data_IF_790930520004
#
_entry.id   IF_790930520004
#
_cell.length_a   1.000
_cell.length_b   1.000
_cell.length_c   1.000
_cell.angle_alpha   90.00
_cell.angle_beta   90.00
_cell.angle_gamma   90.00
#
_symmetry.space_group_name_H-M   'P 1'
#
loop_
_entity.id
_entity.type
_entity.pdbx_description
1 polymer ?
#
# COMPACT_ATOMS: atom_id res chain seq x y z
N UNK A 1 -12.64 -9.87 -36.58
CA UNK A 1 -13.62 -9.63 -35.81
C UNK A 1 -13.33 -7.68 -35.53
N UNK A 2 -14.58 -7.25 -36.23
CA UNK A 2 -14.76 -5.48 -35.85
C UNK A 2 -14.84 -5.62 -34.56
N UNK A 3 -14.27 -5.04 -33.25
CA UNK A 3 -15.12 -5.46 -32.02
C UNK A 3 -15.27 -3.65 -32.20
N UNK A 4 -16.35 -3.03 -31.88
CA UNK A 4 -16.67 -1.56 -31.46
C UNK A 4 -15.88 -0.81 -30.47
N UNK A 5 -15.47 0.31 -31.62
CA UNK A 5 -14.94 1.69 -30.36
C UNK A 5 -15.59 1.58 -29.04
N UNK A 6 -15.14 1.05 -28.16
CA UNK A 6 -15.73 1.55 -26.66
C UNK A 6 -15.59 2.86 -26.66
N UNK A 7 -16.81 3.90 -25.96
CA UNK A 7 -16.29 5.45 -25.72
C UNK A 7 -15.31 5.91 -24.43
N UNK A 8 -14.71 6.39 -23.98
CA UNK A 8 -13.72 6.84 -22.51
C UNK A 8 -14.84 6.55 -21.83
N UNK A 9 -16.19 7.43 -21.67
CA UNK A 9 -16.78 7.18 -20.45
C UNK A 9 -17.36 5.94 -20.33
N UNK A 10 -17.36 5.11 -21.21
CA UNK A 10 -17.82 3.29 -21.07
C UNK A 10 -16.67 2.57 -20.48
N UNK A 11 -15.62 2.93 -20.86
CA UNK A 11 -13.78 2.29 -20.40
C UNK A 11 -13.66 2.89 -18.87
N UNK A 12 -14.11 3.93 -18.70
CA UNK A 12 -14.08 4.01 -17.24
C UNK A 12 -15.27 3.20 -16.11
N UNK A 13 -16.17 3.08 -16.41
CA UNK A 13 -16.73 2.00 -15.87
C UNK A 13 -16.10 0.78 -15.37
N UNK A 14 -15.16 0.49 -15.99
CA UNK A 14 -14.40 -0.50 -15.77
C UNK A 14 -13.29 -0.59 -15.28
N UNK A 15 -13.16 0.87 -14.98
CA UNK A 15 -11.37 0.94 -14.36
C UNK A 15 -11.59 0.87 -12.74
N UNK A 16 -10.91 -0.25 -11.70
CA UNK A 16 -11.17 -0.55 -10.76
C UNK A 16 -9.69 -0.41 -9.69
N UNK A 17 -10.22 -0.81 -8.53
CA UNK A 17 -8.92 -0.76 -7.00
C UNK A 17 -7.78 -0.62 -7.93
N UNK A 18 -7.59 -1.85 -8.76
CA UNK A 18 -6.52 -2.25 -8.96
C UNK A 18 -5.46 -1.88 -9.89
N UNK A 19 -5.92 -0.98 -10.47
CA UNK A 19 -4.79 0.35 -10.91
C UNK A 19 -4.29 0.71 -10.09
N UNK A 20 -4.47 0.83 -8.71
CA UNK A 20 -3.10 1.78 -7.91
C UNK A 20 -2.18 0.61 -7.86
N UNK A 21 -2.37 -0.92 -7.90
CA UNK A 21 -0.87 -1.68 -7.83
C UNK A 21 0.18 -0.88 -8.86
N UNK A 22 -0.35 -0.10 -9.94
CA UNK A 22 0.99 0.79 -11.09
C UNK A 22 1.59 1.13 -9.55
N UNK A 23 0.77 2.55 -9.24
CA UNK A 23 1.59 3.15 -8.68
C UNK A 23 2.14 3.04 -7.35
N UNK A 24 1.95 2.01 -6.69
CA UNK A 24 2.45 1.62 -5.54
C UNK A 24 3.91 0.42 -6.16
N UNK A 25 3.80 -0.08 -7.20
CA UNK A 25 5.25 -0.86 -7.89
C UNK A 25 6.14 0.28 -8.01
N UNK A 26 5.77 1.18 -8.65
CA UNK A 26 6.41 2.04 -9.01
C UNK A 26 6.84 3.04 -8.02
N UNK A 27 6.21 3.18 -6.94
CA UNK A 27 6.46 3.47 -5.73
C UNK A 27 7.24 2.84 -5.00
N UNK A 28 7.29 1.70 -4.76
CA UNK A 28 8.83 0.70 -3.94
C UNK A 28 9.82 1.03 -5.16
N UNK A 29 9.84 1.15 -6.07
CA UNK A 29 11.07 1.52 -6.94
C UNK A 29 12.08 2.68 -6.59
N UNK A 30 11.26 3.68 -6.40
CA UNK A 30 11.70 4.62 -5.92
C UNK A 30 12.34 4.78 -4.23
N UNK A 31 11.66 4.13 -3.44
CA UNK A 31 12.49 3.70 -2.59
C UNK A 31 13.89 2.62 -2.82
N UNK A 32 13.46 1.45 -3.59
CA UNK A 32 14.88 0.70 -3.87
C UNK A 32 15.96 1.43 -4.49
N UNK A 33 15.71 2.60 -5.33
CA UNK A 33 16.64 3.55 -5.87
C UNK A 33 17.17 4.10 -4.85
N UNK A 34 16.91 5.11 -4.22
CA UNK A 34 17.03 5.56 -2.58
C UNK A 34 17.95 4.61 -1.25
N UNK A 35 17.52 3.59 -1.16
CA UNK A 35 18.31 2.77 -0.42
C UNK A 35 19.40 1.46 -1.13
N UNK A 36 20.13 1.87 -2.60
CA UNK A 36 21.45 1.44 -3.05
C UNK A 36 22.42 1.98 -2.03
N UNK A 37 23.26 0.69 -1.78
CA UNK A 37 24.64 0.85 -1.54
C UNK A 37 25.58 1.41 -2.28
N UNK A 38 25.48 1.35 -3.19
CA UNK A 38 26.73 1.96 -4.50
C UNK A 38 25.41 3.11 -4.85
N UNK A 39 26.20 4.18 -4.41
CA UNK A 39 25.55 5.96 -5.01
C UNK A 39 26.33 6.47 -5.91
N UNK A 40 26.26 6.90 -7.16
CA UNK A 40 26.46 7.90 -8.19
C UNK A 40 26.19 9.15 -8.30
N UNK A 41 26.48 9.93 -8.86
CA UNK A 41 26.05 11.53 -8.99
C UNK A 41 25.23 11.40 -10.46
N UNK A 42 23.55 11.46 -9.74
CA UNK A 42 22.49 11.13 -10.78
C UNK A 42 21.84 9.93 -10.12
N UNK A 43 21.73 8.93 -9.24
CA UNK A 43 21.13 8.42 -8.63
C UNK A 43 19.62 8.66 -8.05
N UNK A 44 20.28 9.80 -7.44
CA UNK A 44 19.05 10.59 -6.68
C UNK A 44 18.11 11.33 -7.32
N UNK A 45 19.09 11.78 -8.40
CA UNK A 45 17.78 12.41 -9.81
C UNK A 45 17.04 11.58 -10.14
N UNK A 46 17.36 10.58 -10.43
CA UNK A 46 16.72 9.34 -11.01
C UNK A 46 15.46 9.09 -10.15
N UNK A 47 15.73 8.77 -8.76
CA UNK A 47 14.81 8.49 -8.01
C UNK A 47 13.93 9.64 -7.40
N UNK A 48 14.35 11.06 -7.50
CA UNK A 48 13.05 12.02 -7.72
C UNK A 48 12.55 11.87 -8.66
N UNK A 49 12.93 11.74 -10.27
CA UNK A 49 12.61 11.58 -11.24
C UNK A 49 10.96 10.27 -11.31
N UNK A 50 11.60 9.09 -10.60
CA UNK A 50 10.81 8.38 -10.32
C UNK A 50 9.37 9.08 -9.24
N UNK A 51 10.25 9.48 -7.88
CA UNK A 51 9.33 10.11 -7.31
C UNK A 51 8.21 10.76 -8.18
N UNK A 52 8.36 12.03 -8.96
CA UNK A 52 7.43 12.73 -9.78
C UNK A 52 6.66 11.89 -10.68
N UNK A 53 6.89 10.95 -11.25
CA UNK A 53 6.06 9.77 -11.77
C UNK A 53 5.17 9.39 -10.99
N UNK A 54 5.52 8.54 -9.68
CA UNK A 54 4.40 8.14 -8.76
C UNK A 54 3.12 9.08 -8.69
N UNK A 55 3.69 10.71 -8.33
CA UNK A 55 2.55 11.46 -7.86
C UNK A 55 1.58 11.81 -9.02
N UNK A 56 2.46 11.89 -10.37
CA UNK A 56 1.33 11.91 -11.35
C UNK A 56 0.73 11.04 -11.44
N UNK A 57 0.99 9.51 -11.85
CA UNK A 57 0.56 8.17 -11.81
C UNK A 57 -0.66 7.75 -10.56
N UNK A 58 -0.33 8.16 -9.52
CA UNK A 58 -1.37 8.51 -8.03
C UNK A 58 -2.27 9.54 -8.42
N UNK A 59 -2.14 10.28 -8.73
CA UNK A 59 -3.39 11.75 -9.18
C UNK A 59 -4.30 11.44 -10.61
N UNK A 60 -3.31 10.51 -11.55
CA UNK A 60 -4.27 9.99 -12.64
C UNK A 60 -5.35 8.85 -12.11
N UNK A 61 -4.99 8.11 -11.24
CA UNK A 61 -5.24 6.76 -11.00
C UNK A 61 -6.44 7.33 -9.74
N UNK A 62 -6.33 8.48 -9.19
CA UNK A 62 -7.51 8.83 -8.18
C UNK A 62 -8.49 9.47 -8.96
N UNK A 63 -8.09 10.78 -9.89
CA UNK A 63 -8.75 11.25 -10.72
C UNK A 63 -10.06 10.30 -11.47
N UNK A 64 -9.27 9.30 -12.36
CA UNK A 64 -9.95 8.39 -13.29
C UNK A 64 -11.12 7.62 -11.87
N UNK A 65 -10.65 6.93 -10.96
CA UNK A 65 -11.65 6.35 -9.88
C UNK A 65 -12.80 7.41 -9.21
N UNK A 66 -12.35 8.88 -9.15
CA UNK A 66 -13.18 9.68 -8.49
C UNK A 66 -14.31 9.98 -9.74
N UNK A 67 -14.05 10.32 -11.02
CA UNK A 67 -14.60 10.49 -12.50
C UNK A 67 -15.67 8.65 -12.03
N UNK A 68 -15.05 8.09 -12.24
CA UNK A 68 -15.75 6.72 -12.33
C UNK A 68 -16.86 6.82 -10.66
N UNK A 69 -16.53 7.10 -9.76
CA UNK A 69 -17.78 7.13 -9.28
C UNK A 69 -18.70 8.45 -9.31
N UNK A 70 -18.35 9.72 -9.43
CA UNK A 70 -19.01 10.64 -10.36
C UNK A 70 -20.06 10.32 -11.16
N UNK A 71 -19.60 9.59 -12.28
CA UNK A 71 -20.15 9.55 -13.32
C UNK A 71 -21.14 8.40 -13.55
N UNK A 72 -21.27 7.46 -12.55
CA UNK A 72 -21.87 6.33 -12.57
C UNK A 72 -22.28 5.80 -10.37
N UNK A 73 -23.40 6.54 -10.54
CA UNK A 73 -23.55 6.65 -8.77
C UNK A 73 -24.09 5.11 -8.17
N UNK A 74 -23.57 5.11 -7.07
CA UNK A 74 -23.51 3.03 -6.64
C UNK A 74 -22.42 2.64 -7.44
N UNK A 75 -21.89 2.58 -7.91
CA UNK A 75 -20.26 1.87 -8.21
C UNK A 75 -19.03 1.76 -7.28
N UNK A 76 -18.76 2.89 -6.08
CA UNK A 76 -18.45 2.83 -5.23
C UNK A 76 -19.48 1.70 -4.64
N UNK A 77 -20.32 1.31 -3.97
CA UNK A 77 -20.82 0.70 -2.92
C UNK A 77 -20.75 -0.90 -3.47
N UNK A 78 -21.27 -0.68 -4.82
CA UNK A 78 -21.21 -1.71 -5.80
C UNK A 78 -19.41 -2.66 -5.72
N UNK A 79 -18.69 -1.84 -5.74
CA UNK A 79 -17.15 -1.67 -5.92
C UNK A 79 -16.36 -2.53 -5.04
N UNK A 80 -16.66 -2.01 -3.52
CA UNK A 80 -16.59 -2.32 -2.14
C UNK A 80 -17.01 -3.70 -1.95
N UNK A 81 -18.42 -3.84 -1.99
CA UNK A 81 -18.97 -5.31 -1.82
C UNK A 81 -18.81 -6.39 -2.62
N UNK A 82 -18.09 -5.67 -4.02
CA UNK A 82 -17.41 -7.07 -5.10
C UNK A 82 -16.43 -8.17 -4.59
N UNK A 83 -16.94 -9.35 -4.86
CA UNK A 83 -15.94 -10.58 -4.09
C UNK A 83 -14.87 -10.34 -5.04
N UNK A 84 -14.27 -9.80 -5.51
CA UNK A 84 -13.07 -9.57 -5.93
C UNK A 84 -12.38 -8.01 -6.17
N UNK A 85 -12.89 -6.87 -6.39
CA UNK A 85 -12.81 -5.63 -6.73
C UNK A 85 -12.63 -5.25 -5.33
N UNK A 86 -13.26 -5.54 -4.12
CA UNK A 86 -13.49 -5.08 -2.61
C UNK A 86 -11.93 -5.38 -2.47
N UNK A 87 -11.23 -6.53 -2.63
CA UNK A 87 -10.34 -7.07 -2.16
C UNK A 87 -8.87 -5.98 -2.16
N UNK A 88 -8.85 -5.05 -3.65
CA UNK A 88 -7.75 -4.58 -4.10
C UNK A 88 -8.43 -2.76 -3.55
N UNK A 89 -9.44 -2.36 -2.94
CA UNK A 89 -10.00 -1.53 -2.13
C UNK A 89 -8.13 -0.90 -1.41
N UNK A 90 -8.09 -1.78 -0.53
CA UNK A 90 -6.58 -1.18 0.48
C UNK A 90 -5.36 -1.20 -0.57
N UNK A 91 -5.28 -0.81 -2.03
CA UNK A 91 -4.01 -1.19 -2.80
C UNK A 91 -3.98 0.47 -2.76
N UNK A 92 -4.92 1.36 -2.80
CA UNK A 92 -4.70 3.04 -2.27
C UNK A 92 -3.69 3.57 -1.47
N UNK A 93 -4.39 2.94 -0.37
CA UNK A 93 -3.50 2.83 1.06
C UNK A 93 -2.01 2.08 1.08
N UNK A 94 -1.88 1.32 0.34
CA UNK A 94 -0.39 0.76 -0.46
C UNK A 94 0.53 1.73 -1.11
N UNK A 95 -0.20 2.54 -2.34
CA UNK A 95 0.04 3.74 -2.64
C UNK A 95 0.37 4.93 -1.86
N UNK A 96 -1.00 5.20 -1.16
CA UNK A 96 -0.43 6.36 -0.49
C UNK A 96 0.71 6.35 0.63
N UNK A 97 0.97 5.08 1.07
CA UNK A 97 1.88 4.73 1.66
C UNK A 97 3.56 4.90 1.41
N UNK A 98 3.75 4.20 0.03
CA UNK A 98 4.56 4.54 -0.46
C UNK A 98 5.06 6.08 -1.15
N UNK A 99 3.89 6.97 -1.09
CA UNK A 99 3.56 8.40 -1.50
C UNK A 99 4.63 8.86 -0.20
N UNK A 100 4.16 8.85 0.76
CA UNK A 100 4.52 9.34 2.00
C UNK A 100 5.64 8.79 2.50
N UNK A 101 6.11 7.47 2.10
CA UNK A 101 7.78 7.42 2.57
C UNK A 101 8.61 7.84 1.40
N UNK A 102 8.19 7.88 0.29
CA UNK A 102 9.35 8.40 -1.04
C UNK A 102 9.08 10.15 -0.88
N UNK A 103 8.39 10.66 0.18
CA UNK A 103 8.48 12.62 0.42
C UNK A 103 9.25 12.32 1.34
N UNK A 104 8.96 11.66 2.31
CA UNK A 104 10.22 11.88 3.60
C UNK A 104 11.68 11.51 2.76
N UNK A 105 11.88 10.81 1.58
CA UNK A 105 13.19 10.09 1.21
C UNK A 105 13.77 11.30 0.47
N UNK A 106 12.90 11.92 -0.41
CA UNK A 106 13.06 12.54 -1.38
C UNK A 106 12.95 14.17 -1.31
N UNK A 107 12.16 14.82 -0.32
CA UNK A 107 11.74 15.63 -0.32
C UNK A 107 12.06 16.57 0.72
N UNK A 108 12.42 15.71 2.31
CA UNK A 108 12.57 16.25 3.11
C UNK A 108 14.29 16.44 3.29
N UNK A 109 15.08 17.53 3.38
CA UNK A 109 16.38 18.00 3.10
C UNK A 109 16.96 17.97 4.12
N UNK A 110 18.11 17.31 4.39
CA UNK A 110 19.16 17.36 5.36
C UNK A 110 19.17 18.94 6.43
N UNK A 111 19.19 20.02 6.05
CA UNK A 111 19.19 20.95 6.58
C UNK A 111 17.81 21.66 7.12
N UNK A 112 16.57 20.80 6.99
CA UNK A 112 15.33 20.85 7.39
C UNK A 112 14.92 20.07 8.71
N UNK A 113 15.85 19.40 8.77
CA UNK A 113 16.24 18.47 10.18
C UNK A 113 16.45 19.36 11.47
N UNK A 114 16.50 20.24 11.24
CA UNK A 114 16.49 20.83 12.59
C UNK A 114 15.47 20.27 13.60
N UNK A 115 16.14 19.28 14.58
CA UNK A 115 14.77 18.74 15.44
C UNK A 115 14.18 19.50 16.33
N UNK A 116 14.85 20.54 17.00
CA UNK A 116 14.57 21.72 17.66
C UNK A 116 13.08 22.74 17.04
N UNK A 117 13.25 22.64 16.08
CA UNK A 117 12.26 23.68 14.77
C UNK A 117 11.99 22.62 13.58
N UNK A 118 11.03 21.59 13.80
CA UNK A 118 10.99 20.83 12.39
C UNK A 118 10.25 21.42 11.50
N UNK A 119 10.41 21.31 10.24
CA UNK A 119 9.89 22.04 9.26
C UNK A 119 8.09 21.57 8.96
N UNK A 120 7.64 23.10 8.40
CA UNK A 120 6.18 22.44 7.60
C UNK A 120 5.95 21.02 7.37
N UNK A 121 6.75 20.92 6.48
CA UNK A 121 7.04 19.61 5.81
C UNK A 121 7.20 18.06 6.72
N UNK A 122 7.82 18.11 8.23
CA UNK A 122 8.13 17.38 8.61
C UNK A 122 7.01 16.92 9.35
N UNK A 123 6.79 17.65 9.97
CA UNK A 123 5.15 18.09 10.98
C UNK A 123 3.78 17.44 10.03
N UNK A 124 3.99 17.78 8.72
CA UNK A 124 2.89 17.33 7.91
C UNK A 124 2.93 15.65 7.32
N UNK A 125 3.95 15.30 7.24
CA UNK A 125 4.59 13.75 7.20
C UNK A 125 4.04 13.27 8.67
N UNK A 126 4.62 13.90 9.81
CA UNK A 126 3.65 13.18 10.99
C UNK A 126 2.33 13.02 11.05
N UNK A 127 1.56 14.46 10.69
CA UNK A 127 0.16 14.31 10.84
C UNK A 127 -0.10 12.99 9.68
N UNK A 128 0.41 12.82 8.58
CA UNK A 128 -0.25 11.81 7.73
C UNK A 128 0.11 10.42 7.97
N UNK A 129 1.25 10.42 8.60
CA UNK A 129 1.67 8.68 9.21
C UNK A 129 0.41 8.16 10.32
N UNK A 130 -0.21 9.93 11.50
CA UNK A 130 -1.07 9.09 12.22
C UNK A 130 -2.67 9.09 11.57
N UNK A 131 -2.67 9.76 10.82
CA UNK A 131 -3.92 10.19 9.65
C UNK A 131 -4.06 8.21 8.97
N UNK A 132 -2.57 7.95 8.39
CA UNK A 132 -2.91 6.84 7.68
C UNK A 132 -3.13 5.43 8.60
N UNK A 133 -2.29 5.47 10.33
CA UNK A 133 -2.58 4.24 10.60
C UNK A 133 -4.77 4.38 11.08
N UNK A 134 -4.76 5.49 11.21
CA UNK A 134 -6.24 5.37 12.10
C UNK A 134 -7.28 5.09 10.54
N UNK A 135 -6.54 5.23 9.47
CA UNK A 135 -7.24 4.64 8.41
C UNK A 135 -7.01 3.91 8.08
N UNK A 136 -5.72 3.08 7.78
CA UNK A 136 -5.41 2.07 7.69
C UNK A 136 -6.17 0.62 8.75
N UNK A 137 -6.42 0.94 10.24
CA UNK A 137 -7.14 0.15 11.15
C UNK A 137 -8.05 0.15 10.47
N UNK A 138 -9.20 1.40 10.16
CA UNK A 138 -10.70 1.32 9.71
C UNK A 138 -10.76 0.35 8.31
N UNK A 139 -9.89 0.05 7.35
CA UNK A 139 -10.15 -0.49 6.34
C UNK A 139 -10.02 -1.86 6.97
N UNK A 140 -8.88 -2.12 7.39
CA UNK A 140 -8.51 -3.69 8.26
C UNK A 140 -9.94 -4.31 8.77
N UNK A 141 -10.26 -3.58 9.86
CA UNK A 141 -11.68 -3.58 10.68
C UNK A 141 -13.22 -3.88 9.90
N UNK A 142 -12.97 -2.96 8.90
CA UNK A 142 -14.37 -2.91 8.52
C UNK A 142 -13.99 -3.75 7.23
N UNK A 143 -13.46 -4.11 6.45
CA UNK A 143 -12.98 -5.34 5.07
C UNK A 143 -13.21 -6.62 5.56
N UNK A 144 -11.99 -6.87 6.61
CA UNK A 144 -12.85 -8.20 7.19
C UNK A 144 -14.06 -8.48 8.12
N UNK A 145 -14.81 -7.86 8.22
CA UNK A 145 -16.14 -7.79 9.23
C UNK A 145 -16.88 -8.12 7.85
N UNK A 146 -17.04 -7.25 6.80
CA UNK A 146 -17.76 -7.33 6.02
C UNK A 146 -17.54 -8.24 4.98
N UNK A 147 -16.15 -8.87 4.93
CA UNK A 147 -16.00 -9.95 4.18
C UNK A 147 -16.77 -11.62 4.98
N UNK A 148 -16.38 -10.99 5.99
CA UNK A 148 -16.82 -12.23 7.07
C UNK A 148 -18.00 -12.81 7.45
N UNK A 149 -18.70 -11.49 7.11
CA UNK A 149 -20.18 -11.15 7.50
C UNK A 149 -21.20 -11.78 6.08
N UNK A 150 -20.59 -11.01 4.63
CA UNK A 150 -21.37 -11.19 3.81
C UNK A 150 -21.02 -12.31 2.37
N UNK A 151 -19.88 -13.06 2.64
CA UNK A 151 -19.31 -13.69 2.32
C UNK A 151 -19.48 -15.11 2.41
N UNK A 152 -19.66 -16.13 1.95
CA UNK A 152 -18.89 -17.66 2.79
C UNK A 152 -17.83 -17.89 2.16
N UNK A 153 -16.54 -17.79 2.34
CA UNK A 153 -15.43 -17.90 1.95
C UNK A 153 -14.93 -19.30 2.13
N UNK A 154 -14.95 -20.29 1.11
CA UNK A 154 -14.74 -21.86 1.20
C UNK A 154 -13.28 -21.73 1.07
N UNK A 155 -12.23 -22.79 2.15
CA UNK A 155 -10.92 -22.73 1.91
C UNK A 155 -10.37 -23.15 1.00
N UNK A 156 -11.39 -24.27 -0.17
CA UNK A 156 -10.73 -24.09 -1.73
C UNK A 156 -10.99 -23.08 -2.15
N UNK A 157 -11.29 -21.91 -2.22
CA UNK A 157 -11.52 -20.84 -2.96
C UNK A 157 -10.96 -20.09 -2.32
N UNK A 158 -9.70 -20.07 -1.54
CA UNK A 158 -8.80 -19.00 -0.90
C UNK A 158 -8.32 -18.45 -2.15
N UNK A 159 -8.15 -16.89 -2.21
CA UNK A 159 -7.14 -16.16 -2.79
C UNK A 159 -6.19 -15.58 -2.18
N UNK A 160 -5.38 -15.81 -2.59
CA UNK A 160 -3.92 -14.82 -1.97
C UNK A 160 -4.17 -13.36 -2.09
N UNK A 161 -5.35 -13.01 -2.87
CA UNK A 161 -5.82 -11.53 -2.57
C UNK A 161 -6.35 -11.26 -1.61
N UNK A 162 -6.61 -12.24 -0.74
CA UNK A 162 -7.44 -12.21 0.66
C UNK A 162 -6.81 -11.11 1.80
N UNK A 163 -5.57 -11.09 1.50
CA UNK A 163 -4.52 -11.03 2.33
C UNK A 163 -4.65 -9.37 2.69
N UNK A 164 -4.68 -8.70 1.33
CA UNK A 164 -4.92 -7.56 0.92
C UNK A 164 -5.35 -6.58 1.94
N UNK A 165 -6.33 -7.05 2.33
CA UNK A 165 -7.18 -6.02 3.34
C UNK A 165 -6.05 -5.76 5.03
N UNK A 166 -5.06 -6.60 5.41
CA UNK A 166 -4.29 -6.21 6.22
C UNK A 166 -3.15 -5.52 5.89
N UNK A 167 -2.78 -5.39 4.76
CA UNK A 167 -1.42 -4.72 4.32
C UNK A 167 -1.18 -3.10 4.40
N UNK A 168 -2.51 -2.41 4.41
CA UNK A 168 -2.21 -0.86 5.05
C UNK A 168 -2.03 -0.86 6.36
N UNK A 169 -2.71 -1.64 7.43
CA UNK A 169 -2.32 -1.53 9.18
C UNK A 169 -0.78 -1.69 8.99
N UNK A 170 -0.32 -2.95 8.18
CA UNK A 170 1.11 -3.78 8.07
C UNK A 170 2.29 -2.42 7.74
N UNK A 171 1.43 -2.11 6.87
CA UNK A 171 2.70 -0.91 6.06
C UNK A 171 3.23 0.04 7.23
N UNK A 172 2.34 0.65 7.81
CA UNK A 172 2.28 1.70 8.82
C UNK A 172 3.78 1.25 9.51
N UNK A 173 4.13 0.19 9.46
CA UNK A 173 5.73 -0.23 10.16
C UNK A 173 6.84 0.38 9.23
N UNK A 174 6.55 -0.47 8.00
CA UNK A 174 7.32 0.71 7.19
C UNK A 174 7.48 2.11 6.66
N UNK A 175 6.28 2.71 7.26
CA UNK A 175 6.37 3.99 7.01
C UNK A 175 6.93 4.73 8.45
N UNK A 176 6.87 4.25 9.80
CA UNK A 176 7.47 4.20 10.77
C UNK A 176 8.95 4.16 10.33
N UNK A 177 9.65 2.89 9.77
CA UNK A 177 11.21 2.99 9.67
C UNK A 177 11.49 3.79 8.86
N UNK A 178 10.91 4.74 8.42
CA UNK A 178 11.18 5.21 7.17
C UNK A 178 10.86 6.95 7.60
N UNK A 179 10.12 7.02 8.48
CA UNK A 179 9.46 8.42 9.03
C UNK A 179 10.31 8.68 10.77
N UNK A 180 10.74 7.46 11.34
CA UNK A 180 11.00 7.77 12.96
C UNK A 180 12.39 8.28 12.67
N UNK A 181 13.16 8.21 12.52
CA UNK A 181 14.90 9.08 12.09
C UNK A 181 14.80 10.73 12.41
N UNK A 182 13.90 11.36 11.02
CA UNK A 182 14.05 12.63 11.16
C UNK A 182 13.40 13.20 12.54
N UNK A 183 12.20 12.25 13.12
CA UNK A 183 11.07 13.18 14.33
C UNK A 183 11.74 13.37 15.55
N UNK A 184 11.06 14.30 15.83
CA UNK A 184 11.65 15.10 17.83
C UNK A 184 11.69 13.87 18.50
N UNK A 185 12.26 14.01 19.08
CA UNK A 185 12.86 12.82 20.26
C UNK A 185 11.06 12.71 20.86
N UNK A 186 10.82 13.32 21.37
CA UNK A 186 9.44 13.15 22.03
C UNK A 186 8.42 12.52 21.37
N UNK A 187 7.99 12.60 19.85
CA UNK A 187 7.29 11.96 19.04
C UNK A 187 7.85 10.85 18.11
N UNK A 188 9.09 10.53 18.41
CA UNK A 188 9.74 9.56 17.74
C UNK A 188 9.42 8.00 18.11
N UNK A 189 9.65 7.80 19.44
CA UNK A 189 9.10 6.98 20.40
C UNK A 189 7.54 6.32 20.33
N UNK A 190 6.65 7.22 20.18
CA UNK A 190 5.22 7.03 19.96
C UNK A 190 5.30 6.12 18.41
N UNK A 191 5.52 6.69 17.24
CA UNK A 191 5.69 6.21 16.04
C UNK A 191 6.48 4.85 15.95
N UNK A 192 7.49 4.71 16.25
CA UNK A 192 8.41 3.57 16.52
C UNK A 192 7.39 2.39 16.98
N UNK A 193 6.79 2.60 18.53
CA UNK A 193 5.74 1.72 18.75
C UNK A 193 4.62 1.57 18.36
N UNK A 194 3.85 2.55 17.69
CA UNK A 194 2.69 2.19 16.75
C UNK A 194 3.01 1.30 15.28
N UNK A 195 4.17 1.60 14.77
CA UNK A 195 4.86 1.03 13.91
C UNK A 195 5.09 -0.30 13.84
N UNK A 196 5.93 -0.66 14.80
CA UNK A 196 6.01 -1.96 15.34
C UNK A 196 4.77 -2.89 15.56
N UNK A 197 3.79 -2.25 16.46
CA UNK A 197 2.74 -2.81 17.18
C UNK A 197 1.80 -3.31 15.55
N UNK A 198 1.93 -2.45 14.79
CA UNK A 198 1.02 -2.55 13.17
C UNK A 198 1.76 -3.55 13.05
N UNK A 199 3.09 -3.56 12.43
CA UNK A 199 3.52 -4.34 11.56
C UNK A 199 3.65 -5.80 12.22
N UNK A 200 3.30 -6.20 13.24
CA UNK A 200 3.51 -7.49 13.82
C UNK A 200 1.84 -8.07 13.84
N UNK A 201 1.05 -6.91 14.04
CA UNK A 201 -0.29 -7.12 13.92
C UNK A 201 -0.75 -7.87 12.28
N UNK A 202 -0.25 -6.74 11.40
CA UNK A 202 0.44 -7.00 9.87
C UNK A 202 0.58 -8.46 9.53
N UNK A 203 2.12 -9.07 10.18
CA UNK A 203 3.02 -9.74 10.03
C UNK A 203 1.71 -11.33 10.68
N UNK A 204 1.34 -11.36 11.43
CA UNK A 204 0.23 -12.20 12.19
C UNK A 204 -0.66 -13.13 11.22
N UNK A 205 -1.31 -12.09 10.88
CA UNK A 205 -2.48 -11.89 10.19
C UNK A 205 -2.13 -12.41 8.53
N UNK A 206 -1.35 -11.93 8.09
CA UNK A 206 -0.42 -12.51 6.87
C UNK A 206 -0.23 -13.87 6.70
N UNK A 207 0.36 -14.43 7.62
CA UNK A 207 1.30 -15.45 8.08
C UNK A 207 -0.02 -16.45 8.16
N UNK A 208 -0.99 -16.66 8.87
CA UNK A 208 -2.42 -17.18 8.81
C UNK A 208 -3.02 -17.47 7.42
N UNK A 209 -2.86 -16.19 6.32
CA UNK A 209 -3.42 -16.24 4.96
C UNK A 209 -2.30 -16.75 4.28
N UNK A 210 -1.18 -16.47 4.17
CA UNK A 210 -0.09 -17.58 3.47
C UNK A 210 -0.13 -19.04 4.03
N UNK A 211 -0.35 -19.41 5.43
CA UNK A 211 -0.37 -20.86 5.49
C UNK A 211 -1.53 -21.32 4.66
N UNK A 212 -3.02 -20.86 4.89
CA UNK A 212 -4.19 -21.32 4.52
C UNK A 212 -3.57 -21.09 2.72
N UNK A 213 -3.26 -20.60 1.91
CA UNK A 213 -3.14 -20.16 0.59
C UNK A 213 -1.60 -21.26 0.12
N UNK A 214 -0.76 -21.52 1.14
CA UNK A 214 -0.24 -22.51 0.63
C UNK A 214 -0.98 -24.18 0.99
N UNK A 215 -1.64 -23.86 1.85
CA UNK A 215 -2.58 -25.62 1.96
C UNK A 215 -3.54 -25.74 1.02
N UNK A 216 -4.05 -24.35 0.21
CA UNK A 216 -4.94 -24.40 -1.04
C UNK A 216 -4.03 -25.00 -2.09
N UNK A 217 -2.77 -24.38 -2.49
CA UNK A 217 -2.44 -25.39 -3.39
C UNK A 217 -1.63 -26.54 -3.49
N UNK A 218 -0.88 -26.82 -1.92
CA UNK A 218 -0.74 -28.01 -2.09
C UNK A 218 -2.36 -29.25 -2.35
N UNK A 219 -3.51 -29.17 -1.89
CA UNK A 219 -4.33 -29.77 -2.27
C UNK A 219 -5.42 -29.65 -3.72
N UNK A 220 -5.48 -28.11 -4.26
CA UNK A 220 -5.85 -27.95 -5.36
C UNK A 220 -5.17 -27.57 -6.67
N UNK A 221 -3.49 -27.44 -6.74
CA UNK A 221 -2.69 -26.94 -7.58
C UNK A 221 -2.49 -25.28 -7.58
N UNK A 222 -2.25 -24.89 -8.73
CA UNK A 222 -2.37 -23.52 -9.09
C UNK A 222 -3.93 -22.93 -9.65
N UNK A 223 -3.71 -21.85 -9.21
CA UNK A 223 -5.28 -21.16 -9.60
C UNK A 223 -5.35 -21.38 -11.18
N UNK A 224 -6.31 -20.88 -11.75
CA UNK A 224 -6.70 -20.06 -13.06
C UNK A 224 -5.41 -19.55 -13.26
N UNK A 225 -5.27 -19.54 -15.04
CA UNK A 225 -3.85 -18.60 -15.36
C UNK A 225 -4.05 -17.03 -14.90
N UNK A 226 -5.15 -16.44 -15.38
CA UNK A 226 -5.65 -15.04 -15.18
C UNK A 226 -4.90 -14.91 -13.35
N UNK A 227 -5.11 -15.92 -12.35
CA UNK A 227 -5.02 -15.26 -11.00
C UNK A 227 -3.90 -15.85 -10.40
N UNK A 228 -2.68 -16.21 -11.27
CA UNK A 228 -1.49 -16.75 -10.85
C UNK A 228 -0.11 -15.60 -10.53
N UNK A 229 -0.56 -14.51 -11.27
CA UNK A 229 -0.13 -13.09 -10.79
C UNK A 229 -0.03 -12.44 -9.43
N UNK A 230 -1.38 -13.36 -9.19
CA UNK A 230 -1.92 -13.06 -7.48
C UNK A 230 -1.03 -13.62 -6.47
N UNK A 231 -0.35 -14.63 -7.01
CA UNK A 231 0.15 -15.53 -5.93
C UNK A 231 1.76 -14.74 -5.30
N UNK A 232 2.47 -13.35 -6.00
CA UNK A 232 3.60 -13.01 -5.90
C UNK A 232 2.94 -11.99 -4.86
N UNK A 233 1.33 -11.71 -4.10
CA UNK A 233 1.10 -11.16 -3.24
C UNK A 233 1.92 -11.43 -2.19
N UNK A 234 1.87 -12.73 -1.71
CA UNK A 234 2.73 -13.96 -1.00
C UNK A 234 3.77 -13.33 -0.42
N UNK A 235 4.77 -12.52 -1.34
CA UNK A 235 5.96 -12.11 -0.92
C UNK A 235 6.08 -10.73 -0.36
N UNK A 236 5.09 -9.99 -0.12
CA UNK A 236 4.65 -9.10 0.61
C UNK A 236 5.30 -9.27 1.82
N UNK A 237 4.68 -10.16 2.84
CA UNK A 237 4.54 -9.95 3.90
C UNK A 237 6.10 -10.05 4.58
N UNK A 238 6.47 -11.02 4.64
CA UNK A 238 7.93 -11.35 5.09
C UNK A 238 9.19 -9.92 4.70
N UNK A 239 8.83 -9.34 3.16
CA UNK A 239 9.53 -8.11 3.06
C UNK A 239 9.52 -6.87 3.29
N UNK A 240 8.28 -7.00 3.64
CA UNK A 240 7.73 -5.07 4.39
C UNK A 240 8.01 -5.28 5.90
N UNK A 241 8.13 -6.95 6.45
CA UNK A 241 8.36 -6.98 8.11
C UNK A 241 9.73 -7.08 8.26
N UNK A 242 10.78 -7.45 7.44
CA UNK A 242 12.00 -7.04 7.68
C UNK A 242 13.18 -5.90 7.01
N UNK A 243 12.01 -5.03 6.16
CA UNK A 243 12.41 -3.36 5.50
C UNK A 243 11.78 -2.68 6.88
N UNK A 244 10.78 -3.04 7.96
CA UNK A 244 10.62 -2.60 8.54
C UNK A 244 11.36 -2.72 9.94
N UNK A 245 11.77 -3.69 10.40
CA UNK A 245 11.91 -4.33 11.20
C UNK A 245 13.62 -3.44 11.58
N UNK A 246 14.26 -3.37 10.56
CA UNK A 246 15.58 -3.31 9.98
C UNK A 246 15.60 -1.63 10.04
N UNK A 247 14.69 -0.87 9.71
CA UNK A 247 14.77 0.49 9.30
C UNK A 247 14.63 1.11 11.17
N UNK A 248 13.59 0.56 11.71
CA UNK A 248 13.05 0.71 13.43
C UNK A 248 14.14 0.41 14.19
N UNK A 249 14.82 -0.55 13.88
CA UNK A 249 16.04 -0.70 14.80
C UNK A 249 17.15 0.31 14.69
N UNK A 250 17.48 1.00 13.37
CA UNK A 250 18.13 1.64 13.03
C UNK A 250 17.67 3.60 13.69
N UNK A 251 16.58 3.86 13.97
CA UNK A 251 15.72 4.85 13.85
C UNK A 251 15.65 5.34 15.18
#
# INVERSE_FOLDING_TARGET
PARPRLPLRRRLAHFTWAWYTLTMSTGGLALLIDAQPHQFPGLRQIGLAVYALIAALFALVTSALAARFALFPGLLAASLAHPREGFFFPTAFLSLATLITSTQRYCVRADDADPEAPGALLWAIRAAFWAYVALATGVAVGQYSYVFAAHRLGLQAMMPTWILPIFPIMLSGTIASVVSETQPAAARVSIVVAGLTCQGLGLAVASMMCAHTVGRLMQSGLPHREHRPGLFVCVGPPAFTALALIGLALG
#
